data_IF_915300357527
#
_entry.id   IF_915300357527
#
_cell.length_a   1.000
_cell.length_b   1.000
_cell.length_c   1.000
_cell.angle_alpha   90.00
_cell.angle_beta   90.00
_cell.angle_gamma   90.00
#
_symmetry.space_group_name_H-M   'P 1'
#
loop_
_entity.id
_entity.type
_entity.pdbx_description
1 polymer ?
#
# COMPACT_ATOMS: atom_id res chain seq x y z
N UNK A 1 -13.72 -26.49 70.34
CA UNK A 1 -12.51 -27.59 69.13
C UNK A 1 -13.07 -26.96 67.40
N UNK A 2 -12.51 -25.78 66.86
CA UNK A 2 -12.80 -25.39 65.80
C UNK A 2 -11.43 -25.36 64.94
N UNK A 3 -10.71 -26.22 63.74
CA UNK A 3 -9.82 -26.35 63.53
C UNK A 3 -9.72 -25.10 62.27
N UNK A 4 -8.66 -23.92 62.46
CA UNK A 4 -8.27 -23.08 61.50
C UNK A 4 -7.64 -23.91 60.36
N UNK A 5 -8.03 -24.10 59.25
CA UNK A 5 -7.64 -24.60 58.42
C UNK A 5 -6.92 -23.58 57.25
N UNK A 6 -5.40 -23.58 57.35
CA UNK A 6 -4.01 -22.46 56.64
C UNK A 6 -4.41 -22.43 55.38
N UNK A 7 -5.12 -21.60 54.65
CA UNK A 7 -5.08 -21.61 53.19
C UNK A 7 -3.55 -21.68 52.59
N UNK A 8 -3.24 -22.61 51.43
CA UNK A 8 -2.00 -22.89 50.61
C UNK A 8 -0.66 -21.57 50.47
N UNK A 9 0.35 -21.42 50.41
CA UNK A 9 0.57 -19.91 49.91
C UNK A 9 0.57 -20.21 48.43
N UNK A 10 -0.17 -18.81 47.85
CA UNK A 10 -0.35 -18.42 46.70
C UNK A 10 1.43 -17.87 45.95
N UNK A 11 1.63 -18.88 44.97
CA UNK A 11 2.63 -18.42 44.29
C UNK A 11 3.23 -16.99 44.03
N UNK A 12 4.17 -16.74 44.25
CA UNK A 12 4.38 -15.33 44.22
C UNK A 12 4.87 -14.73 42.64
N UNK A 13 3.82 -14.42 41.48
CA UNK A 13 4.05 -13.96 40.72
C UNK A 13 4.46 -12.50 40.56
N UNK A 14 5.68 -12.21 41.46
CA UNK A 14 6.51 -11.19 40.75
C UNK A 14 7.57 -11.53 40.65
N UNK A 15 8.24 -11.74 39.77
CA UNK A 15 9.47 -11.09 39.17
C UNK A 15 9.37 -11.73 37.18
N UNK A 16 8.71 -10.86 36.62
CA UNK A 16 8.86 -10.59 35.52
C UNK A 16 9.88 -9.73 34.98
N UNK A 17 11.18 -9.91 35.12
CA UNK A 17 12.31 -9.01 34.81
C UNK A 17 11.98 -8.51 33.02
N UNK A 18 11.76 -7.20 33.27
CA UNK A 18 11.69 -6.60 32.17
C UNK A 18 12.95 -6.81 31.50
N UNK A 19 12.77 -7.74 30.12
CA UNK A 19 13.37 -8.37 29.24
C UNK A 19 14.82 -7.00 28.77
N UNK A 20 15.77 -7.58 28.80
CA UNK A 20 17.02 -6.05 28.66
C UNK A 20 16.13 -5.46 27.05
N UNK A 21 16.35 -4.10 26.85
CA UNK A 21 16.18 -3.59 25.64
C UNK A 21 16.45 -4.52 24.69
N UNK A 22 16.36 -4.44 23.47
CA UNK A 22 17.08 -5.29 22.58
C UNK A 22 18.37 -4.18 22.04
N UNK A 23 19.11 -5.18 21.92
CA UNK A 23 20.01 -4.82 21.93
C UNK A 23 20.77 -4.29 20.41
N UNK A 24 20.71 -3.15 20.42
CA UNK A 24 21.18 -2.29 19.06
C UNK A 24 21.92 -2.90 18.31
N UNK A 25 21.84 -3.38 16.88
CA UNK A 25 22.58 -3.93 16.45
C UNK A 25 23.33 -3.15 15.46
N UNK A 26 24.35 -3.12 15.08
CA UNK A 26 25.56 -2.04 13.89
C UNK A 26 24.60 -1.39 13.30
N UNK A 27 24.13 -2.07 12.20
CA UNK A 27 23.05 -1.53 10.99
C UNK A 27 22.22 -0.50 11.99
N UNK A 28 21.75 -0.60 12.81
CA UNK A 28 20.51 -0.22 13.29
C UNK A 28 21.11 1.28 13.81
N UNK A 29 22.33 1.30 14.57
CA UNK A 29 23.23 2.45 15.19
C UNK A 29 23.19 3.05 13.57
N UNK A 30 23.86 2.91 12.44
CA UNK A 30 24.01 3.37 11.09
C UNK A 30 23.09 3.81 10.64
N UNK A 31 21.79 3.01 10.59
CA UNK A 31 20.94 3.51 10.35
C UNK A 31 20.28 5.26 10.76
N UNK A 32 20.11 4.33 12.16
CA UNK A 32 19.76 5.80 12.85
C UNK A 32 20.17 7.16 12.85
N UNK A 33 21.60 6.74 12.52
CA UNK A 33 22.42 8.27 12.39
C UNK A 33 21.82 8.84 11.06
N UNK A 34 22.30 7.87 10.17
CA UNK A 34 22.00 8.47 8.68
C UNK A 34 20.67 9.04 8.36
N UNK A 35 19.64 8.35 9.46
CA UNK A 35 17.85 9.48 9.88
C UNK A 35 18.17 10.11 10.00
N UNK A 36 18.87 10.64 11.12
CA UNK A 36 19.01 11.81 12.10
C UNK A 36 19.69 13.07 11.64
N UNK A 37 20.44 12.59 10.64
CA UNK A 37 21.27 13.41 9.59
C UNK A 37 20.26 13.56 8.60
N UNK A 38 19.88 13.42 7.88
CA UNK A 38 18.86 13.42 6.50
C UNK A 38 18.38 15.00 6.53
N UNK A 39 18.17 15.85 5.55
CA UNK A 39 17.20 16.82 5.87
C UNK A 39 16.34 16.78 5.38
N UNK A 40 15.05 17.21 5.77
CA UNK A 40 13.98 16.98 5.47
C UNK A 40 12.87 16.71 4.54
N UNK A 41 13.79 17.20 3.42
CA UNK A 41 13.10 17.32 2.20
C UNK A 41 13.88 16.02 1.50
N UNK A 42 14.68 14.87 2.28
CA UNK A 42 15.06 13.58 1.61
C UNK A 42 13.65 12.83 1.33
N UNK A 43 12.74 12.66 2.20
CA UNK A 43 11.79 11.42 2.47
C UNK A 43 10.67 11.98 1.24
N UNK A 44 10.16 13.14 0.80
CA UNK A 44 9.61 13.57 -0.33
C UNK A 44 10.28 13.56 -1.67
N UNK A 45 11.43 13.82 -1.52
CA UNK A 45 12.21 13.56 -2.88
C UNK A 45 12.30 12.25 -3.15
N UNK A 46 12.68 11.35 -2.32
CA UNK A 46 12.88 9.96 -2.75
C UNK A 46 11.68 9.22 -2.82
N UNK A 47 10.70 9.50 -2.37
CA UNK A 47 9.01 9.56 -3.12
C UNK A 47 8.56 9.86 -4.76
N UNK A 48 9.10 10.74 -4.74
CA UNK A 48 8.69 11.72 -5.85
C UNK A 48 9.72 10.90 -7.47
N UNK A 49 10.66 10.88 -6.71
CA UNK A 49 11.78 9.85 -7.47
C UNK A 49 11.34 8.64 -7.62
N UNK A 50 10.57 7.42 -6.82
CA UNK A 50 10.28 6.77 -7.21
C UNK A 50 8.57 6.46 -7.64
N UNK A 51 7.71 7.29 -7.76
CA UNK A 51 6.85 8.13 -8.60
C UNK A 51 7.13 8.10 -10.32
N UNK A 52 8.03 9.13 -10.36
CA UNK A 52 8.67 9.61 -11.64
C UNK A 52 9.41 8.39 -12.03
N UNK A 53 9.96 7.56 -11.68
CA UNK A 53 10.73 6.21 -12.07
C UNK A 53 9.50 5.49 -12.79
N UNK A 54 8.25 4.98 -11.85
CA UNK A 54 7.27 4.06 -12.11
C UNK A 54 6.73 4.82 -13.34
N UNK A 55 6.36 6.20 -13.63
CA UNK A 55 6.06 6.74 -14.53
C UNK A 55 6.86 6.82 -15.89
N UNK A 56 8.00 7.07 -15.60
CA UNK A 56 9.17 6.82 -16.56
C UNK A 56 8.93 5.37 -16.83
N UNK A 57 8.83 4.43 -16.14
CA UNK A 57 8.44 2.91 -16.50
C UNK A 57 7.32 2.56 -17.76
N UNK A 58 6.24 3.16 -17.23
CA UNK A 58 5.35 3.04 -18.16
C UNK A 58 5.57 3.87 -19.23
N UNK A 59 6.11 4.96 -19.98
CA UNK A 59 6.71 5.37 -21.01
C UNK A 59 7.84 4.75 -21.98
N UNK A 60 8.45 3.49 -21.18
CA UNK A 60 9.54 3.29 -21.72
C UNK A 60 9.00 1.93 -22.04
N UNK A 61 7.66 1.21 -21.67
CA UNK A 61 6.98 0.20 -21.92
C UNK A 61 5.58 0.08 -22.77
N UNK A 62 5.35 1.20 -23.20
CA UNK A 62 4.44 1.07 -23.83
C UNK A 62 3.17 0.25 -23.77
N UNK A 63 2.79 0.01 -22.21
CA UNK A 63 1.78 -1.04 -21.89
C UNK A 63 0.31 -0.85 -22.71
N UNK A 64 0.29 -0.54 -23.83
CA UNK A 64 -0.84 -0.17 -24.43
C UNK A 64 -1.03 -1.06 -25.66
N UNK A 65 0.35 -1.39 -26.19
CA UNK A 65 0.90 -1.96 -27.49
C UNK A 65 0.24 -3.76 -27.59
N UNK A 66 0.12 -3.83 -26.00
CA UNK A 66 0.03 -5.17 -25.75
C UNK A 66 -1.55 -6.25 -26.73
N UNK A 67 -1.32 -6.98 -27.59
CA UNK A 67 -2.20 -7.44 -27.90
C UNK A 67 -3.38 -9.07 -27.96
N UNK A 68 -3.94 -9.50 -28.13
CA UNK A 68 -4.74 -11.02 -27.26
C UNK A 68 -4.05 -11.78 -27.97
N UNK A 69 -3.09 -11.98 -27.60
CA UNK A 69 -1.93 -13.35 -27.42
C UNK A 69 -0.69 -13.35 -27.04
N UNK A 70 -0.09 -11.85 -26.82
CA UNK A 70 0.81 -11.80 -26.40
C UNK A 70 1.21 -12.03 -24.78
N UNK A 71 2.41 -12.54 -24.25
CA UNK A 71 2.22 -13.01 -22.76
C UNK A 71 2.24 -11.79 -22.25
N UNK A 72 1.40 -11.90 -20.53
CA UNK A 72 0.93 -10.91 -20.21
C UNK A 72 2.63 -10.32 -19.28
N UNK A 73 2.72 -8.81 -18.82
CA UNK A 73 3.91 -8.58 -17.99
C UNK A 73 3.56 -8.51 -16.99
N UNK A 74 2.29 -9.00 -16.11
CA UNK A 74 2.17 -9.55 -14.63
C UNK A 74 2.18 -10.86 -14.78
N UNK A 75 3.55 -11.07 -13.72
CA UNK A 75 3.97 -12.56 -13.34
C UNK A 75 2.86 -13.56 -12.68
N UNK A 76 2.34 -12.83 -12.12
CA UNK A 76 1.07 -13.42 -11.45
C UNK A 76 0.25 -13.60 -12.15
N UNK A 77 -0.58 -13.27 -13.22
CA UNK A 77 -1.23 -13.73 -14.14
C UNK A 77 -0.63 -14.65 -15.40
N UNK A 78 1.04 -14.20 -15.69
CA UNK A 78 1.44 -15.25 -16.36
C UNK A 78 1.63 -16.95 -15.93
N UNK A 79 1.43 -16.86 -14.42
CA UNK A 79 1.77 -18.19 -13.84
C UNK A 79 0.50 -18.68 -13.30
N UNK A 80 -0.65 -18.14 -12.91
CA UNK A 80 -2.09 -18.57 -12.48
C UNK A 80 -3.18 -18.55 -13.60
N UNK A 81 -2.87 -17.84 -14.57
CA UNK A 81 -4.00 -17.38 -15.05
C UNK A 81 -4.89 -15.91 -14.42
N UNK A 82 -4.96 -15.77 -13.24
CA UNK A 82 -5.89 -15.22 -12.58
C UNK A 82 -5.39 -13.70 -12.50
N UNK A 83 -6.45 -12.49 -12.55
CA UNK A 83 -6.10 -11.23 -12.49
C UNK A 83 -6.16 -10.96 -10.98
N UNK A 84 -5.17 -10.74 -10.33
CA UNK A 84 -4.45 -10.24 -8.94
C UNK A 84 -5.46 -8.88 -8.83
N UNK A 85 -5.85 -8.30 -7.75
CA UNK A 85 -6.31 -6.63 -7.81
C UNK A 85 -6.00 -5.77 -8.40
N UNK A 86 -4.40 -5.43 -8.65
CA UNK A 86 -3.60 -4.25 -9.40
C UNK A 86 -3.04 -4.86 -10.89
N UNK A 87 -4.03 -6.18 -11.50
CA UNK A 87 -3.96 -6.14 -13.01
C UNK A 87 -4.54 -5.48 -13.60
N UNK A 88 -4.24 -4.61 -15.34
CA UNK A 88 -4.25 -3.63 -15.49
C UNK A 88 -4.02 -2.14 -14.88
N UNK A 89 -2.84 -1.83 -14.02
CA UNK A 89 -2.91 -0.46 -13.20
C UNK A 89 -1.76 -0.02 -13.70
N UNK A 90 -0.82 -0.02 -15.12
CA UNK A 90 0.29 -0.10 -15.69
C UNK A 90 -0.46 0.95 -17.15
N UNK A 91 -1.44 0.09 -17.53
CA UNK A 91 -2.64 0.78 -18.47
C UNK A 91 -3.22 1.98 -18.10
N UNK A 92 -3.29 1.57 -16.71
CA UNK A 92 -4.60 2.64 -16.64
C UNK A 92 -3.73 3.55 -16.03
N UNK A 93 -2.33 3.68 -15.42
CA UNK A 93 -1.62 4.77 -15.56
C UNK A 93 -1.58 5.62 -16.70
N UNK A 94 -0.95 4.92 -17.63
CA UNK A 94 -0.64 5.15 -18.73
C UNK A 94 -1.72 6.25 -19.14
N UNK A 95 -3.71 5.90 -19.45
CA UNK A 95 -4.11 6.68 -20.16
C UNK A 95 -4.52 7.69 -19.05
N UNK A 96 -4.20 7.29 -17.74
CA UNK A 96 -4.46 8.46 -16.65
C UNK A 96 -3.68 9.66 -16.89
N UNK A 97 -2.44 9.20 -17.61
CA UNK A 97 -1.04 10.55 -17.90
C UNK A 97 -1.51 11.32 -19.06
N UNK A 98 -2.64 10.36 -19.84
CA UNK A 98 -3.05 11.07 -21.01
C UNK A 98 -3.98 11.64 -20.88
N UNK A 99 -4.95 11.80 -19.55
CA UNK A 99 -6.43 12.31 -19.55
C UNK A 99 -6.63 11.57 -20.05
N UNK A 100 -7.05 10.43 -20.61
CA UNK A 100 -8.29 9.26 -21.09
C UNK A 100 -8.75 8.89 -19.76
N UNK A 101 -9.62 9.18 -18.94
CA UNK A 101 -10.02 8.64 -17.46
C UNK A 101 -11.12 7.84 -18.11
N UNK A 102 -11.84 7.77 -18.70
CA UNK A 102 -12.67 6.77 -19.26
C UNK A 102 -11.78 5.43 -19.76
N UNK A 103 -10.89 5.45 -20.37
CA UNK A 103 -9.93 3.99 -20.48
C UNK A 103 -9.05 3.82 -19.60
N UNK A 104 -8.74 4.62 -19.14
CA UNK A 104 -8.12 4.44 -17.16
C UNK A 104 -9.22 3.38 -16.45
N UNK A 105 -10.03 3.88 -16.02
CA UNK A 105 -10.82 3.31 -15.76
C UNK A 105 -11.39 2.14 -16.39
N UNK A 106 -11.78 1.97 -17.46
CA UNK A 106 -11.61 0.60 -17.86
C UNK A 106 -11.30 -0.85 -17.40
N UNK A 107 -9.75 -0.50 -17.28
CA UNK A 107 -8.38 -0.97 -16.94
C UNK A 107 -8.08 -1.65 -15.43
N UNK A 108 -8.57 -0.34 -14.86
CA UNK A 108 -8.32 -0.55 -13.55
C UNK A 108 -9.12 0.91 -12.58
N UNK A 109 -10.43 0.56 -12.22
CA UNK A 109 -11.32 1.91 -11.28
C UNK A 109 -10.94 1.95 -10.41
N UNK A 110 -10.82 0.93 -9.78
CA UNK A 110 -10.11 1.07 -8.15
C UNK A 110 -8.67 1.99 -8.20
N UNK A 111 -7.73 1.62 -9.15
CA UNK A 111 -6.27 2.86 -9.60
C UNK A 111 -6.78 4.37 -9.53
N UNK A 112 -7.56 4.57 -10.17
CA UNK A 112 -8.78 5.47 -10.82
C UNK A 112 -8.86 6.28 -9.91
N UNK A 113 -9.69 5.53 -9.04
CA UNK A 113 -10.49 6.04 -7.60
C UNK A 113 -9.27 6.61 -6.56
N UNK A 114 -8.19 6.17 -6.56
CA UNK A 114 -7.74 6.16 -5.12
C UNK A 114 -6.20 6.43 -6.01
N UNK A 115 -5.81 7.16 -6.92
CA UNK A 115 -4.88 8.39 -7.21
C UNK A 115 -4.95 9.65 -6.51
N UNK A 116 -6.41 9.87 -6.81
CA UNK A 116 -6.03 11.91 -6.33
C UNK A 116 -6.35 11.70 -4.74
N UNK A 117 -6.70 10.87 -3.90
CA UNK A 117 -6.27 10.56 -2.52
C UNK A 117 -5.22 10.29 -1.97
N UNK A 118 -4.28 9.35 -2.69
CA UNK A 118 -3.17 9.18 -2.93
C UNK A 118 -1.95 10.73 -3.33
N UNK A 119 -2.57 11.36 -4.00
CA UNK A 119 -1.68 12.61 -4.46
C UNK A 119 -2.34 13.57 -3.59
N UNK A 120 -3.23 13.48 -3.07
CA UNK A 120 -3.52 14.86 -1.86
C UNK A 120 -2.69 14.31 -0.51
N UNK A 121 -2.96 13.10 -0.74
CA UNK A 121 -2.20 12.59 1.31
C UNK A 121 -0.65 12.81 0.94
N UNK A 122 -0.04 12.85 -0.42
CA UNK A 122 1.37 13.31 -0.52
C UNK A 122 1.67 14.76 -0.20
N UNK A 123 0.85 15.51 -0.92
CA UNK A 123 1.11 17.02 -1.06
C UNK A 123 1.11 17.57 0.27
N UNK A 124 -0.10 17.08 1.11
CA UNK A 124 -0.54 18.01 2.29
C UNK A 124 0.66 17.20 3.52
N UNK A 125 1.23 15.90 3.83
CA UNK A 125 2.28 15.53 4.08
C UNK A 125 3.27 15.99 3.99
N UNK A 126 4.05 16.09 2.10
CA UNK A 126 4.89 16.89 1.95
C UNK A 126 5.16 18.23 2.22
N UNK A 127 3.89 18.77 1.73
CA UNK A 127 4.14 20.54 2.10
C UNK A 127 3.88 20.62 3.79
N UNK A 128 3.45 20.33 4.43
CA UNK A 128 3.14 20.32 5.68
C UNK A 128 4.95 19.91 5.97
N UNK A 129 5.60 18.62 6.09
CA UNK A 129 7.08 18.73 6.18
C UNK A 129 8.06 20.01 5.36
N UNK A 130 8.01 20.48 4.46
CA UNK A 130 8.80 21.36 3.62
C UNK A 130 8.40 22.62 3.99
N UNK A 131 6.83 23.02 3.59
CA UNK A 131 6.52 24.65 3.38
C UNK A 131 6.20 25.19 5.21
N UNK A 132 5.75 24.08 5.94
CA UNK A 132 4.54 24.33 6.92
C UNK A 132 3.08 24.60 6.96
N UNK A 133 2.55 23.97 5.82
CA UNK A 133 1.47 23.97 5.34
C UNK A 133 0.29 23.07 6.63
N UNK A 134 -0.73 23.86 6.53
CA UNK A 134 -1.91 23.26 7.78
C UNK A 134 -3.13 22.87 6.88
N UNK A 135 -2.70 21.44 5.72
CA UNK A 135 -3.88 21.06 4.82
C UNK A 135 -4.01 19.86 6.14
N UNK A 136 -5.63 19.79 6.11
CA UNK A 136 -6.22 18.54 6.43
C UNK A 136 -5.65 17.51 6.05
N UNK A 137 -4.96 16.50 7.17
CA UNK A 137 -4.46 15.43 6.79
C UNK A 137 -5.93 14.15 6.52
N UNK A 138 -5.89 13.36 5.84
CA UNK A 138 -6.74 12.18 5.88
C UNK A 138 -6.21 11.31 6.79
N UNK A 139 -7.04 11.04 7.97
CA UNK A 139 -6.60 9.93 9.20
C UNK A 139 -7.19 8.80 8.60
N UNK A 140 -6.48 7.72 8.11
CA UNK A 140 -7.12 6.16 8.11
C UNK A 140 -7.48 5.67 9.03
N UNK A 141 -8.68 5.68 9.43
CA UNK A 141 -9.34 5.04 10.86
C UNK A 141 -9.52 3.27 10.75
N UNK A 142 -9.00 2.73 11.78
CA UNK A 142 -8.74 1.07 10.72
C UNK A 142 -10.20 0.74 10.29
N UNK A 143 -11.34 1.27 10.34
CA UNK A 143 -12.50 0.74 9.98
C UNK A 143 -12.55 1.33 8.56
N UNK A 144 -12.16 2.20 7.91
CA UNK A 144 -11.83 3.06 6.68
C UNK A 144 -10.58 1.95 6.34
N UNK A 145 -9.47 1.48 6.77
CA UNK A 145 -8.76 0.69 6.21
C UNK A 145 -9.52 -0.80 6.06
N UNK A 146 -10.25 -1.27 6.96
CA UNK A 146 -10.80 -2.64 7.03
C UNK A 146 -11.82 -2.65 5.64
N UNK A 147 -12.61 -1.17 5.58
CA UNK A 147 -13.32 -0.64 4.31
C UNK A 147 -12.88 -1.04 2.64
N UNK A 148 -11.73 -0.56 2.43
CA UNK A 148 -10.48 -0.15 1.37
C UNK A 148 -10.44 -2.18 1.34
N UNK A 149 -9.94 -2.61 2.43
CA UNK A 149 -9.56 -3.51 1.93
C UNK A 149 -10.42 -4.95 1.10
N UNK A 150 -11.54 -4.90 2.67
CA UNK A 150 -13.13 -5.23 1.75
C UNK A 150 -13.37 -5.15 0.33
N UNK A 151 -13.56 -3.65 -0.23
CA UNK A 151 -13.75 -3.53 -1.51
C UNK A 151 -11.96 -4.13 -2.45
N UNK A 152 -11.41 -3.25 -1.94
CA UNK A 152 -10.12 -4.36 -2.62
C UNK A 152 -10.39 -5.96 -3.06
N UNK A 153 -10.61 -6.65 -1.71
CA UNK A 153 -10.95 -7.99 -1.60
C UNK A 153 -11.80 -8.38 -2.50
N UNK A 154 -13.20 -7.93 -2.73
CA UNK A 154 -14.48 -7.98 -3.54
C UNK A 154 -14.30 -7.89 -4.88
N UNK A 155 -13.27 -6.82 -5.13
CA UNK A 155 -13.19 -6.10 -6.79
C UNK A 155 -12.04 -7.61 -6.93
N UNK A 156 -11.15 -8.07 -6.19
CA UNK A 156 -10.20 -9.26 -6.64
C UNK A 156 -11.41 -10.23 -7.03
N UNK A 157 -12.21 -10.70 -6.39
CA UNK A 157 -13.06 -11.43 -6.61
C UNK A 157 -13.53 -11.55 -7.96
N UNK A 158 -14.56 -10.66 -8.48
CA UNK A 158 -15.49 -10.18 -9.14
C UNK A 158 -14.54 -10.11 -10.52
N UNK A 159 -13.48 -9.57 -10.68
CA UNK A 159 -13.14 -9.50 -12.00
C UNK A 159 -12.67 -10.82 -12.11
N UNK A 160 -12.37 -11.74 -11.20
CA UNK A 160 -12.10 -13.19 -11.85
C UNK A 160 -13.43 -14.30 -12.31
N UNK A 161 -14.36 -13.36 -12.04
CA UNK A 161 -15.90 -14.84 -12.38
C UNK A 161 -16.17 -14.88 -14.32
N UNK A 162 -16.28 -15.75 -14.79
CA UNK A 162 -16.25 -15.89 -15.91
C UNK A 162 -17.78 -15.86 -16.45
N UNK A 163 -18.26 -15.56 -15.93
CA UNK A 163 -20.31 -14.75 -16.73
C UNK A 163 -20.26 -13.40 -16.93
N UNK A 164 -21.09 -13.01 -17.52
CA UNK A 164 -21.17 -11.53 -18.12
C UNK A 164 -22.59 -11.08 -16.48
N UNK A 165 -21.85 -9.47 -16.03
CA UNK A 165 -21.30 -8.64 -16.92
C UNK A 165 -19.59 -8.57 -16.60
N UNK A 166 -19.07 -9.45 -15.24
CA UNK A 166 -17.86 -9.42 -14.77
C UNK A 166 -16.60 -9.88 -15.61
N UNK A 167 -17.12 -10.34 -17.16
CA UNK A 167 -16.31 -10.34 -17.60
C UNK A 167 -15.62 -8.92 -18.54
N UNK A 168 -16.28 -8.32 -18.34
CA UNK A 168 -15.80 -6.69 -18.67
C UNK A 168 -14.46 -6.18 -17.77
N UNK A 169 -14.29 -6.88 -16.94
CA UNK A 169 -13.23 -6.65 -15.85
C UNK A 169 -11.72 -7.32 -15.96
N UNK A 170 -12.35 -8.02 -16.76
CA UNK A 170 -11.03 -9.27 -16.73
C UNK A 170 -10.14 -8.29 -17.79
N UNK A 171 -8.44 -8.59 -17.95
CA UNK A 171 -7.41 -7.64 -18.52
C UNK A 171 -6.52 -7.76 -18.78
#
# INVERSE_FOLDING_TARGET
MTAMTSAPPQPDVRMSWPAPPPQQDRVSRLVHRLWHGSPLWVAPAAMLACMASAVGYTFATHPTEAHAGDPPTCLLKYTTGFDCPGCGGTRAAWYLLHGDVPAAARHHILFVFAVPFLLYMYVAWAGRRMFGWNLPQLTLSPRVLGTVIAVWGVWSVLRNLPWAPFTMFYV
#
